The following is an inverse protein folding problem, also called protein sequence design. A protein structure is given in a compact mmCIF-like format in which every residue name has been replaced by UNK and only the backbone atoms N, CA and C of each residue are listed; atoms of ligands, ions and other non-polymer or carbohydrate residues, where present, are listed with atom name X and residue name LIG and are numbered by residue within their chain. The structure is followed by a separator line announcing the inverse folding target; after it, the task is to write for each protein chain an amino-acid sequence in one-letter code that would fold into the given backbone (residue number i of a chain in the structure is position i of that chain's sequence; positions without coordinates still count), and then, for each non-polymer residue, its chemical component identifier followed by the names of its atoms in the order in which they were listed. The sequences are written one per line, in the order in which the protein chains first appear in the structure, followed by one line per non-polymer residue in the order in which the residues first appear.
data_IF_403337562200
#
_entry.id   IF_403337562200
#
_cell.length_a   1.000
_cell.length_b   1.000
_cell.length_c   1.000
_cell.angle_alpha   90.00
_cell.angle_beta   90.00
_cell.angle_gamma   90.00
#
_symmetry.space_group_name_H-M   'P 1'
#
loop_
_entity.id
_entity.type
_entity.pdbx_description
1 polymer ?
2 non-polymer ?
3 water ?
#
# COMPACT_ATOMS: atom_id res chain seq x y z
N UNK A 2 -33.02 2.52 -13.80
CA UNK A 2 -32.71 3.52 -12.74
C UNK A 2 -31.23 3.92 -12.81
N UNK A 3 -30.91 5.15 -12.43
CA UNK A 3 -29.54 5.62 -12.43
C UNK A 3 -28.71 4.69 -11.53
N UNK A 4 -27.40 4.70 -11.74
CA UNK A 4 -26.53 3.88 -10.95
C UNK A 4 -26.43 4.53 -9.60
N UNK A 5 -26.74 3.75 -8.58
CA UNK A 5 -26.70 4.24 -7.24
C UNK A 5 -25.92 3.26 -6.38
N UNK A 6 -25.02 3.76 -5.55
CA UNK A 6 -24.17 2.92 -4.72
C UNK A 6 -24.92 1.96 -3.80
N UNK A 7 -25.86 2.49 -3.02
CA UNK A 7 -26.65 1.66 -2.11
C UNK A 7 -27.40 0.60 -2.92
N UNK A 8 -27.97 1.06 -4.02
CA UNK A 8 -28.73 0.19 -4.87
C UNK A 8 -27.93 -0.93 -5.56
N UNK A 9 -26.70 -0.63 -5.96
CA UNK A 9 -25.87 -1.65 -6.60
C UNK A 9 -25.36 -2.63 -5.57
N UNK A 10 -25.08 -2.14 -4.36
CA UNK A 10 -24.59 -3.02 -3.31
C UNK A 10 -25.69 -4.04 -3.09
N UNK A 11 -26.93 -3.55 -2.98
CA UNK A 11 -28.08 -4.40 -2.75
C UNK A 11 -28.20 -5.44 -3.84
N UNK A 12 -28.13 -5.00 -5.09
CA UNK A 12 -28.22 -5.91 -6.21
C UNK A 12 -27.19 -7.02 -6.06
N UNK A 13 -25.94 -6.64 -5.76
CA UNK A 13 -24.86 -7.61 -5.60
C UNK A 13 -25.22 -8.53 -4.45
N UNK A 14 -25.67 -7.96 -3.34
CA UNK A 14 -26.00 -8.77 -2.20
C UNK A 14 -27.05 -9.82 -2.56
N UNK A 15 -28.07 -9.43 -3.30
CA UNK A 15 -29.08 -10.40 -3.63
C UNK A 15 -28.51 -11.49 -4.51
N UNK A 16 -27.60 -11.12 -5.42
CA UNK A 16 -27.01 -12.11 -6.32
C UNK A 16 -26.12 -13.08 -5.56
N UNK A 17 -25.48 -12.59 -4.52
CA UNK A 17 -24.60 -13.45 -3.73
C UNK A 17 -25.48 -14.37 -2.93
N UNK A 18 -26.49 -13.81 -2.26
CA UNK A 18 -27.42 -14.60 -1.47
C UNK A 18 -28.11 -15.65 -2.30
N UNK A 19 -28.39 -15.34 -3.55
CA UNK A 19 -29.04 -16.29 -4.43
C UNK A 19 -28.14 -17.50 -4.60
N UNK A 20 -26.92 -17.25 -5.05
CA UNK A 20 -25.94 -18.29 -5.26
C UNK A 20 -25.79 -19.14 -4.00
N UNK A 21 -25.54 -18.49 -2.89
CA UNK A 21 -25.39 -19.20 -1.64
C UNK A 21 -26.55 -20.14 -1.40
N UNK A 22 -27.77 -19.65 -1.57
CA UNK A 22 -28.96 -20.46 -1.37
C UNK A 22 -29.07 -21.61 -2.39
N UNK A 23 -28.58 -21.40 -3.59
CA UNK A 23 -28.64 -22.47 -4.59
C UNK A 23 -27.65 -23.57 -4.24
N UNK A 24 -26.48 -23.19 -3.72
CA UNK A 24 -25.49 -24.18 -3.36
C UNK A 24 -25.70 -24.65 -1.93
N UNK A 25 -26.65 -24.01 -1.26
CA UNK A 25 -26.96 -24.38 0.12
C UNK A 25 -26.16 -23.68 1.18
N UNK A 26 -26.85 -23.00 2.09
CA UNK A 26 -26.17 -22.27 3.17
C UNK A 26 -25.15 -23.13 3.88
N UNK A 27 -25.57 -24.31 4.33
CA UNK A 27 -24.66 -25.20 5.04
C UNK A 27 -23.48 -25.65 4.17
N UNK A 28 -23.74 -26.13 2.96
CA UNK A 28 -22.68 -26.57 2.06
C UNK A 28 -21.64 -25.48 1.79
N UNK A 29 -22.11 -24.27 1.50
CA UNK A 29 -21.19 -23.19 1.22
C UNK A 29 -20.52 -22.72 2.50
N UNK A 30 -21.28 -22.57 3.58
CA UNK A 30 -20.72 -22.13 4.85
C UNK A 30 -19.54 -23.00 5.25
N UNK A 31 -19.54 -24.25 4.80
CA UNK A 31 -18.45 -25.14 5.13
C UNK A 31 -17.38 -25.05 4.04
N UNK A 32 -17.80 -25.06 2.77
CA UNK A 32 -16.87 -24.96 1.66
C UNK A 32 -16.01 -23.70 1.81
N UNK A 33 -16.48 -22.77 2.61
CA UNK A 33 -15.76 -21.53 2.87
C UNK A 33 -15.04 -21.64 4.19
N UNK A 34 -15.74 -22.12 5.20
CA UNK A 34 -15.10 -22.28 6.50
C UNK A 34 -15.55 -21.39 7.64
N UNK A 35 -16.83 -21.46 7.98
CA UNK A 35 -17.34 -20.67 9.08
C UNK A 35 -18.25 -21.58 9.90
N UNK A 36 -18.09 -21.54 11.21
CA UNK A 36 -18.90 -22.38 12.08
C UNK A 36 -20.38 -22.29 11.71
N UNK A 37 -21.02 -23.45 11.60
CA UNK A 37 -22.44 -23.54 11.24
C UNK A 37 -23.26 -22.55 12.05
N UNK A 38 -22.68 -22.02 13.12
CA UNK A 38 -23.36 -21.05 13.97
C UNK A 38 -23.21 -19.64 13.40
N UNK A 39 -21.97 -19.27 13.08
CA UNK A 39 -21.65 -17.96 12.54
C UNK A 39 -22.42 -17.56 11.28
N UNK A 40 -22.94 -18.56 10.56
CA UNK A 40 -23.68 -18.30 9.33
C UNK A 40 -24.58 -17.08 9.46
N UNK A 41 -25.21 -16.89 10.61
CA UNK A 41 -26.08 -15.74 10.80
C UNK A 41 -25.31 -14.43 10.84
N UNK A 42 -24.30 -14.34 11.71
CA UNK A 42 -23.50 -13.12 11.78
C UNK A 42 -22.92 -12.87 10.39
N UNK A 43 -22.62 -13.96 9.69
CA UNK A 43 -22.06 -13.92 8.36
C UNK A 43 -23.05 -13.26 7.40
N UNK A 44 -24.09 -14.00 7.06
CA UNK A 44 -25.12 -13.54 6.13
C UNK A 44 -25.69 -12.16 6.45
N UNK A 45 -25.70 -11.77 7.71
CA UNK A 45 -26.25 -10.48 8.07
C UNK A 45 -25.28 -9.33 8.13
N UNK A 46 -23.99 -9.61 8.22
CA UNK A 46 -23.03 -8.52 8.31
C UNK A 46 -21.92 -8.42 7.29
N UNK A 47 -21.30 -9.55 6.94
CA UNK A 47 -20.22 -9.51 5.96
C UNK A 47 -20.70 -9.47 4.50
N UNK A 48 -21.72 -10.25 4.17
CA UNK A 48 -22.24 -10.28 2.80
C UNK A 48 -22.56 -8.85 2.35
N UNK A 49 -23.27 -8.10 3.17
CA UNK A 49 -23.58 -6.73 2.78
C UNK A 49 -22.29 -5.95 2.55
N UNK A 50 -21.38 -6.05 3.52
CA UNK A 50 -20.10 -5.35 3.43
C UNK A 50 -19.29 -5.76 2.22
N UNK A 51 -19.28 -7.06 1.91
CA UNK A 51 -18.56 -7.55 0.74
C UNK A 51 -19.21 -6.98 -0.51
N UNK A 52 -20.54 -6.96 -0.50
CA UNK A 52 -21.31 -6.46 -1.62
C UNK A 52 -20.92 -5.04 -1.95
N UNK A 53 -20.83 -4.23 -0.90
CA UNK A 53 -20.44 -2.85 -1.06
C UNK A 53 -19.01 -2.79 -1.68
N UNK A 54 -18.11 -3.65 -1.21
CA UNK A 54 -16.77 -3.66 -1.77
C UNK A 54 -16.81 -3.95 -3.25
N UNK A 55 -17.58 -4.96 -3.63
CA UNK A 55 -17.72 -5.32 -5.03
C UNK A 55 -18.34 -4.18 -5.85
N UNK A 56 -19.27 -3.46 -5.25
CA UNK A 56 -19.94 -2.35 -5.95
C UNK A 56 -18.93 -1.24 -6.16
N UNK A 57 -18.21 -0.91 -5.12
CA UNK A 57 -17.20 0.13 -5.24
C UNK A 57 -16.11 -0.27 -6.22
N UNK A 58 -15.69 -1.52 -6.20
CA UNK A 58 -14.62 -1.94 -7.12
C UNK A 58 -15.12 -1.90 -8.55
N UNK A 59 -16.35 -2.36 -8.80
CA UNK A 59 -16.87 -2.30 -10.16
C UNK A 59 -17.05 -0.88 -10.64
N UNK A 60 -17.48 0.01 -9.75
CA UNK A 60 -17.68 1.41 -10.10
C UNK A 60 -16.39 1.86 -10.76
N UNK A 61 -15.29 1.24 -10.33
CA UNK A 61 -13.97 1.44 -10.91
C UNK A 61 -13.32 2.78 -11.13
N UNK A 62 -12.48 2.83 -12.15
CA UNK A 62 -11.73 4.04 -12.47
C UNK A 62 -11.96 4.56 -13.87
N UNK A 63 -11.45 5.77 -14.09
CA UNK A 63 -11.57 6.42 -15.39
C UNK A 63 -10.19 6.51 -16.04
N UNK A 64 -10.18 6.63 -17.35
CA UNK A 64 -8.94 6.71 -18.12
C UNK A 64 -7.86 7.60 -17.50
N UNK A 65 -8.26 8.76 -16.99
CA UNK A 65 -7.28 9.66 -16.36
C UNK A 65 -6.55 8.96 -15.24
N UNK A 66 -7.32 8.27 -14.39
CA UNK A 66 -6.74 7.56 -13.26
C UNK A 66 -5.75 6.51 -13.70
N UNK A 67 -6.15 5.70 -14.67
CA UNK A 67 -5.31 4.65 -15.21
C UNK A 67 -4.02 5.24 -15.77
N UNK A 68 -4.14 6.33 -16.53
CA UNK A 68 -2.97 6.99 -17.10
C UNK A 68 -2.04 7.44 -15.99
N UNK A 69 -2.59 8.08 -14.96
CA UNK A 69 -1.78 8.54 -13.84
C UNK A 69 -1.07 7.36 -13.19
N UNK A 70 -1.81 6.28 -12.98
CA UNK A 70 -1.27 5.07 -12.37
C UNK A 70 -0.16 4.49 -13.22
N UNK A 71 -0.37 4.48 -14.54
CA UNK A 71 0.63 3.95 -15.46
C UNK A 71 1.92 4.74 -15.33
N UNK A 72 1.80 6.06 -15.31
CA UNK A 72 2.99 6.89 -15.19
C UNK A 72 3.68 6.65 -13.86
N UNK A 73 2.93 6.70 -12.76
CA UNK A 73 3.51 6.47 -11.44
C UNK A 73 4.22 5.12 -11.37
N UNK A 74 3.61 4.09 -11.96
CA UNK A 74 4.22 2.76 -11.93
C UNK A 74 5.46 2.73 -12.80
N UNK A 75 5.35 3.30 -14.00
CA UNK A 75 6.46 3.35 -14.93
C UNK A 75 7.68 3.96 -14.25
N UNK A 76 7.46 5.04 -13.52
CA UNK A 76 8.52 5.73 -12.80
C UNK A 76 9.23 4.81 -11.80
N UNK A 77 8.47 4.02 -11.07
CA UNK A 77 9.08 3.12 -10.08
C UNK A 77 9.80 1.97 -10.75
N UNK A 78 9.36 1.63 -11.96
CA UNK A 78 9.99 0.52 -12.66
C UNK A 78 11.12 0.91 -13.61
N UNK A 79 11.63 2.14 -13.49
CA UNK A 79 12.73 2.58 -14.33
C UNK A 79 14.02 2.67 -13.51
N UNK A 80 15.16 2.57 -14.18
CA UNK A 80 16.47 2.59 -13.53
C UNK A 80 17.00 3.97 -13.15
N UNK B 4 -8.85 -27.18 -3.55
CA UNK B 4 -7.71 -27.33 -4.52
C UNK B 4 -7.95 -26.51 -5.80
N UNK B 5 -9.09 -26.74 -6.47
CA UNK B 5 -9.42 -25.96 -7.65
C UNK B 5 -9.82 -24.62 -7.07
N UNK B 6 -10.61 -24.69 -5.99
CA UNK B 6 -11.08 -23.49 -5.33
C UNK B 6 -9.98 -22.75 -4.62
N UNK B 7 -8.97 -23.46 -4.13
CA UNK B 7 -7.86 -22.82 -3.48
C UNK B 7 -7.17 -21.84 -4.42
N UNK B 8 -6.84 -22.29 -5.62
CA UNK B 8 -6.18 -21.41 -6.56
C UNK B 8 -7.11 -20.29 -7.02
N UNK B 9 -8.34 -20.65 -7.35
CA UNK B 9 -9.31 -19.66 -7.81
C UNK B 9 -9.44 -18.60 -6.72
N UNK B 10 -9.57 -19.05 -5.47
CA UNK B 10 -9.65 -18.15 -4.35
C UNK B 10 -8.48 -17.16 -4.39
N UNK B 11 -7.26 -17.67 -4.54
CA UNK B 11 -6.09 -16.79 -4.61
C UNK B 11 -6.11 -15.90 -5.83
N UNK B 12 -6.58 -16.45 -6.96
CA UNK B 12 -6.63 -15.64 -8.17
C UNK B 12 -7.57 -14.47 -7.93
N UNK B 13 -8.71 -14.75 -7.30
CA UNK B 13 -9.69 -13.73 -7.02
C UNK B 13 -9.14 -12.70 -6.04
N UNK B 14 -8.50 -13.18 -4.99
CA UNK B 14 -7.91 -12.29 -4.00
C UNK B 14 -6.96 -11.29 -4.66
N UNK B 15 -6.11 -11.80 -5.52
CA UNK B 15 -5.17 -10.95 -6.20
C UNK B 15 -5.91 -9.89 -7.02
N UNK B 16 -6.92 -10.31 -7.76
CA UNK B 16 -7.66 -9.34 -8.57
C UNK B 16 -8.29 -8.28 -7.65
N UNK B 17 -8.86 -8.71 -6.53
CA UNK B 17 -9.47 -7.77 -5.61
C UNK B 17 -8.42 -6.83 -5.04
N UNK B 18 -7.32 -7.39 -4.56
CA UNK B 18 -6.23 -6.58 -4.00
C UNK B 18 -5.68 -5.60 -5.03
N UNK B 19 -5.59 -6.05 -6.28
CA UNK B 19 -5.09 -5.20 -7.34
C UNK B 19 -5.97 -4.00 -7.58
N UNK B 20 -7.28 -4.25 -7.67
CA UNK B 20 -8.27 -3.21 -7.89
C UNK B 20 -8.23 -2.24 -6.74
N UNK B 21 -8.28 -2.76 -5.52
CA UNK B 21 -8.22 -1.90 -4.36
C UNK B 21 -6.99 -1.00 -4.46
N UNK B 22 -5.86 -1.56 -4.91
CA UNK B 22 -4.66 -0.75 -5.04
C UNK B 22 -4.80 0.28 -6.15
N UNK B 23 -5.44 -0.09 -7.26
CA UNK B 23 -5.63 0.88 -8.35
C UNK B 23 -6.54 2.03 -7.94
N UNK B 24 -7.40 1.80 -6.95
CA UNK B 24 -8.30 2.85 -6.49
C UNK B 24 -7.69 3.56 -5.31
N UNK B 25 -6.88 2.84 -4.55
CA UNK B 25 -6.27 3.41 -3.37
C UNK B 25 -6.89 2.72 -2.18
N UNK B 26 -6.04 2.20 -1.31
CA UNK B 26 -6.53 1.49 -0.13
C UNK B 26 -7.31 2.37 0.81
N UNK B 27 -6.85 3.61 0.98
CA UNK B 27 -7.51 4.56 1.86
C UNK B 27 -8.88 4.90 1.32
N UNK B 28 -8.92 5.35 0.06
CA UNK B 28 -10.18 5.74 -0.55
C UNK B 28 -11.14 4.56 -0.57
N UNK B 29 -10.66 3.41 -1.02
CA UNK B 29 -11.54 2.28 -1.08
C UNK B 29 -12.11 1.98 0.29
N UNK B 30 -11.26 1.92 1.29
CA UNK B 30 -11.75 1.62 2.63
C UNK B 30 -12.86 2.60 3.01
N UNK B 31 -12.63 3.88 2.76
CA UNK B 31 -13.64 4.87 3.09
C UNK B 31 -14.96 4.66 2.35
N UNK B 32 -14.89 4.43 1.04
CA UNK B 32 -16.07 4.23 0.25
C UNK B 32 -16.81 2.98 0.69
N UNK B 33 -16.08 2.00 1.17
CA UNK B 33 -16.69 0.75 1.59
C UNK B 33 -17.10 0.74 3.04
N UNK B 34 -16.72 1.77 3.79
CA UNK B 34 -17.10 1.80 5.18
C UNK B 34 -16.32 0.88 6.09
N UNK B 35 -15.03 0.73 5.82
CA UNK B 35 -14.18 -0.08 6.66
C UNK B 35 -13.27 0.95 7.29
N UNK B 36 -13.27 0.97 8.62
CA UNK B 36 -12.47 1.92 9.37
C UNK B 36 -10.96 1.76 9.14
N UNK B 37 -10.25 2.89 8.96
CA UNK B 37 -8.80 2.86 8.73
C UNK B 37 -8.06 1.86 9.62
N UNK B 38 -8.48 1.78 10.88
CA UNK B 38 -7.88 0.87 11.85
C UNK B 38 -8.13 -0.59 11.51
N UNK B 39 -9.08 -0.86 10.63
CA UNK B 39 -9.41 -2.23 10.25
C UNK B 39 -8.82 -2.65 8.90
N UNK B 40 -8.29 -1.68 8.15
CA UNK B 40 -7.73 -1.94 6.83
C UNK B 40 -6.81 -3.15 6.76
N UNK B 41 -5.95 -3.29 7.75
CA UNK B 41 -5.03 -4.40 7.75
C UNK B 41 -5.77 -5.71 7.98
N UNK B 42 -6.62 -5.75 8.99
CA UNK B 42 -7.36 -6.97 9.26
C UNK B 42 -8.19 -7.28 8.00
N UNK B 43 -8.65 -6.22 7.36
CA UNK B 43 -9.46 -6.28 6.16
C UNK B 43 -8.74 -7.06 5.07
N UNK B 44 -7.52 -6.64 4.76
CA UNK B 44 -6.76 -7.29 3.72
C UNK B 44 -6.12 -8.62 4.05
N UNK B 45 -5.64 -8.79 5.28
CA UNK B 45 -5.00 -10.05 5.58
C UNK B 45 -6.01 -11.11 5.97
N UNK B 46 -7.18 -10.69 6.40
CA UNK B 46 -8.15 -11.67 6.82
C UNK B 46 -9.45 -11.77 6.03
N UNK B 47 -10.20 -10.66 5.94
CA UNK B 47 -11.48 -10.70 5.24
C UNK B 47 -11.47 -10.90 3.73
N UNK B 48 -10.66 -10.15 2.99
CA UNK B 48 -10.63 -10.34 1.56
C UNK B 48 -10.42 -11.83 1.24
N UNK B 49 -9.39 -12.45 1.80
CA UNK B 49 -9.17 -13.86 1.50
C UNK B 49 -10.41 -14.71 1.74
N UNK B 50 -11.13 -14.44 2.83
CA UNK B 50 -12.34 -15.22 3.14
C UNK B 50 -13.38 -15.02 2.05
N UNK B 51 -13.67 -13.77 1.74
CA UNK B 51 -14.62 -13.39 0.73
C UNK B 51 -14.21 -13.98 -0.63
N UNK B 52 -12.91 -14.02 -0.89
CA UNK B 52 -12.41 -14.58 -2.14
C UNK B 52 -12.75 -16.05 -2.27
N UNK B 53 -12.72 -16.76 -1.15
CA UNK B 53 -13.03 -18.18 -1.17
C UNK B 53 -14.53 -18.31 -1.46
N UNK B 54 -15.34 -17.47 -0.83
CA UNK B 54 -16.77 -17.52 -1.04
C UNK B 54 -17.05 -17.30 -2.52
N UNK B 55 -16.36 -16.32 -3.08
CA UNK B 55 -16.55 -15.99 -4.47
C UNK B 55 -16.10 -17.15 -5.35
N UNK B 56 -15.13 -17.91 -4.89
CA UNK B 56 -14.66 -19.05 -5.69
C UNK B 56 -15.64 -20.21 -5.59
N UNK B 57 -16.17 -20.42 -4.40
CA UNK B 57 -17.12 -21.48 -4.19
C UNK B 57 -18.40 -21.18 -4.96
N UNK B 58 -18.82 -19.92 -4.92
CA UNK B 58 -20.03 -19.48 -5.60
C UNK B 58 -19.78 -19.37 -7.08
N UNK B 59 -18.56 -19.64 -7.51
CA UNK B 59 -18.22 -19.55 -8.94
C UNK B 59 -18.49 -18.20 -9.57
N UNK B 60 -18.30 -17.17 -8.75
CA UNK B 60 -18.48 -15.77 -9.14
C UNK B 60 -17.45 -15.38 -10.17
N UNK B 61 -17.87 -14.67 -11.19
CA UNK B 61 -16.93 -14.26 -12.23
C UNK B 61 -16.06 -13.08 -11.83
N UNK B 62 -14.75 -13.25 -11.90
CA UNK B 62 -13.82 -12.17 -11.55
C UNK B 62 -12.67 -12.16 -12.54
N UNK B 63 -12.38 -11.00 -13.10
CA UNK B 63 -11.28 -10.89 -14.04
C UNK B 63 -10.36 -9.74 -13.65
N UNK B 64 -9.07 -9.91 -13.92
CA UNK B 64 -8.09 -8.89 -13.59
C UNK B 64 -7.78 -8.03 -14.82
N UNK B 65 -8.78 -7.79 -15.67
CA UNK B 65 -8.58 -6.98 -16.88
C UNK B 65 -7.90 -5.66 -16.59
N UNK B 66 -8.26 -5.02 -15.49
CA UNK B 66 -7.67 -3.74 -15.12
C UNK B 66 -6.15 -3.83 -15.00
N UNK B 67 -5.67 -4.86 -14.33
CA UNK B 67 -4.23 -5.05 -14.14
C UNK B 67 -3.54 -5.32 -15.47
N UNK B 68 -4.22 -6.01 -16.37
CA UNK B 68 -3.68 -6.31 -17.69
C UNK B 68 -3.52 -5.00 -18.44
N UNK B 69 -4.60 -4.22 -18.47
CA UNK B 69 -4.59 -2.93 -19.15
C UNK B 69 -3.49 -2.02 -18.61
N UNK B 70 -3.37 -1.95 -17.28
CA UNK B 70 -2.35 -1.12 -16.65
C UNK B 70 -0.97 -1.63 -17.02
N UNK B 71 -0.78 -2.94 -17.04
CA UNK B 71 0.52 -3.49 -17.38
C UNK B 71 0.91 -3.05 -18.78
N UNK B 72 -0.01 -3.13 -19.73
CA UNK B 72 0.27 -2.72 -21.10
C UNK B 72 0.66 -1.25 -21.09
N UNK B 73 -0.29 -0.39 -20.69
CA UNK B 73 -0.05 1.04 -20.64
C UNK B 73 1.32 1.37 -20.03
N UNK B 74 1.70 0.63 -18.99
CA UNK B 74 2.99 0.86 -18.34
C UNK B 74 4.12 0.39 -19.24
N UNK B 75 3.91 -0.76 -19.89
CA UNK B 75 4.91 -1.32 -20.78
C UNK B 75 5.20 -0.36 -21.93
N UNK B 76 4.21 0.47 -22.27
CA UNK B 76 4.38 1.44 -23.36
C UNK B 76 5.24 2.61 -22.93
N UNK B 77 4.82 3.32 -21.89
CA UNK B 77 5.57 4.46 -21.41
C UNK B 77 7.00 4.05 -21.01
N UNK B 78 7.22 2.76 -20.82
CA UNK B 78 8.54 2.26 -20.44
C UNK B 78 9.48 2.09 -21.63
N UNK B 79 8.93 1.86 -22.82
CA UNK B 79 9.76 1.67 -24.00
C UNK B 79 10.13 3.00 -24.67
N UNK B 80 9.14 3.89 -24.80
CA UNK B 80 9.37 5.19 -25.42
C UNK B 80 10.21 6.10 -24.51
N UNK C 4 23.54 -5.42 4.44
CA UNK C 4 24.05 -6.39 5.46
C UNK C 4 23.18 -6.39 6.71
N UNK C 5 23.69 -5.83 7.80
CA UNK C 5 22.93 -5.75 9.04
C UNK C 5 22.40 -4.34 9.25
N UNK C 6 21.81 -4.10 10.42
CA UNK C 6 21.24 -2.80 10.72
C UNK C 6 22.24 -1.65 10.68
N UNK C 7 23.32 -1.75 11.44
CA UNK C 7 24.33 -0.68 11.47
C UNK C 7 24.82 -0.29 10.08
N UNK C 8 25.06 -1.27 9.22
CA UNK C 8 25.53 -0.99 7.87
C UNK C 8 24.43 -0.46 6.98
N UNK C 9 23.19 -0.84 7.28
CA UNK C 9 22.07 -0.35 6.49
C UNK C 9 21.80 1.09 6.90
N UNK C 10 22.02 1.40 8.17
CA UNK C 10 21.82 2.75 8.68
C UNK C 10 22.84 3.63 7.96
N UNK C 11 24.12 3.30 8.13
CA UNK C 11 25.19 4.07 7.53
C UNK C 11 24.95 4.24 6.04
N UNK C 12 24.48 3.21 5.36
CA UNK C 12 24.24 3.37 3.93
C UNK C 12 23.15 4.43 3.71
N UNK C 13 22.15 4.45 4.59
CA UNK C 13 21.05 5.42 4.49
C UNK C 13 21.61 6.79 4.73
N UNK C 14 22.31 6.92 5.85
CA UNK C 14 22.94 8.17 6.24
C UNK C 14 23.70 8.82 5.10
N UNK C 15 24.62 8.06 4.52
CA UNK C 15 25.42 8.59 3.44
C UNK C 15 24.60 9.11 2.29
N UNK C 16 23.50 8.43 1.97
CA UNK C 16 22.63 8.86 0.87
C UNK C 16 21.93 10.16 1.24
N UNK C 17 21.55 10.27 2.50
CA UNK C 17 20.88 11.45 3.01
C UNK C 17 21.86 12.61 2.94
N UNK C 18 23.06 12.38 3.48
CA UNK C 18 24.10 13.43 3.48
C UNK C 18 24.41 13.84 2.06
N UNK C 19 24.47 12.89 1.15
CA UNK C 19 24.75 13.23 -0.23
C UNK C 19 23.67 14.16 -0.77
N UNK C 20 22.40 13.79 -0.61
CA UNK C 20 21.31 14.65 -1.08
C UNK C 20 21.45 16.02 -0.44
N UNK C 21 21.71 16.05 0.85
CA UNK C 21 21.87 17.32 1.53
C UNK C 21 23.02 18.13 0.96
N UNK C 22 24.08 17.46 0.52
CA UNK C 22 25.23 18.18 -0.02
C UNK C 22 24.94 18.73 -1.39
N UNK C 23 24.10 18.05 -2.14
CA UNK C 23 23.79 18.50 -3.48
C UNK C 23 22.79 19.64 -3.47
N UNK C 24 22.09 19.78 -2.35
CA UNK C 24 21.11 20.83 -2.22
C UNK C 24 21.65 22.00 -1.40
N UNK C 25 22.78 21.80 -0.75
CA UNK C 25 23.35 22.85 0.06
C UNK C 25 22.94 22.70 1.50
N UNK C 26 23.92 22.50 2.38
CA UNK C 26 23.62 22.32 3.79
C UNK C 26 22.77 23.44 4.37
N UNK C 27 22.83 24.62 3.77
CA UNK C 27 22.04 25.73 4.31
C UNK C 27 20.73 25.96 3.58
N UNK C 28 20.69 25.64 2.29
CA UNK C 28 19.46 25.78 1.54
C UNK C 28 18.46 24.81 2.20
N UNK C 29 18.83 23.53 2.23
CA UNK C 29 17.99 22.51 2.83
C UNK C 29 17.74 22.84 4.29
N UNK C 30 18.74 23.38 4.97
CA UNK C 30 18.60 23.72 6.38
C UNK C 30 17.31 24.47 6.67
N UNK C 31 16.97 25.43 5.81
CA UNK C 31 15.75 26.19 6.05
C UNK C 31 14.56 25.60 5.32
N UNK C 32 14.75 25.21 4.07
CA UNK C 32 13.67 24.60 3.29
C UNK C 32 13.01 23.53 4.17
N UNK C 33 13.77 23.01 5.13
CA UNK C 33 13.29 22.02 6.08
C UNK C 33 12.72 22.81 7.24
N UNK C 34 13.48 23.79 7.71
CA UNK C 34 13.01 24.61 8.80
C UNK C 34 13.80 24.48 10.07
N UNK C 35 15.12 24.32 9.97
CA UNK C 35 15.94 24.21 11.16
C UNK C 35 16.94 25.36 11.20
N UNK C 36 17.15 25.89 12.39
CA UNK C 36 18.07 27.00 12.63
C UNK C 36 19.44 26.75 11.98
N UNK C 37 19.91 27.69 11.17
CA UNK C 37 21.21 27.57 10.49
C UNK C 37 22.37 27.17 11.42
N UNK C 38 22.16 27.25 12.73
CA UNK C 38 23.18 26.89 13.71
C UNK C 38 23.04 25.42 14.10
N UNK C 39 21.82 24.92 14.04
CA UNK C 39 21.52 23.53 14.39
C UNK C 39 21.98 22.50 13.35
N UNK C 40 22.34 22.95 12.15
CA UNK C 40 22.80 22.03 11.11
C UNK C 40 23.90 21.15 11.68
N UNK C 41 24.50 21.61 12.77
CA UNK C 41 25.54 20.87 13.45
C UNK C 41 24.98 19.59 14.02
N UNK C 42 24.08 19.73 14.99
CA UNK C 42 23.45 18.59 15.63
C UNK C 42 22.74 17.66 14.66
N UNK C 43 22.26 18.20 13.55
CA UNK C 43 21.57 17.36 12.58
C UNK C 43 22.42 16.32 11.88
N UNK C 44 23.58 16.71 11.39
CA UNK C 44 24.43 15.75 10.69
C UNK C 44 25.20 14.81 11.61
N UNK C 45 25.38 15.20 12.86
CA UNK C 45 26.14 14.36 13.79
C UNK C 45 25.34 13.75 14.92
N UNK C 46 24.03 14.02 14.95
CA UNK C 46 23.20 13.48 16.03
C UNK C 46 21.88 12.92 15.58
N UNK C 47 21.06 13.75 14.95
CA UNK C 47 19.75 13.31 14.53
C UNK C 47 19.68 12.55 13.21
N UNK C 48 20.49 12.91 12.22
CA UNK C 48 20.45 12.18 10.95
C UNK C 48 20.88 10.73 11.13
N UNK C 49 21.82 10.46 12.03
CA UNK C 49 22.20 9.04 12.19
C UNK C 49 20.99 8.28 12.72
N UNK C 50 20.41 8.80 13.80
CA UNK C 50 19.23 8.23 14.45
C UNK C 50 18.14 7.98 13.41
N UNK C 51 17.72 9.05 12.77
CA UNK C 51 16.68 8.95 11.75
C UNK C 51 17.08 7.84 10.80
N UNK C 52 18.36 7.79 10.41
CA UNK C 52 18.85 6.78 9.47
C UNK C 52 18.66 5.35 9.95
N UNK C 53 18.79 5.13 11.26
CA UNK C 53 18.59 3.81 11.80
C UNK C 53 17.10 3.49 11.66
N UNK C 54 16.26 4.42 12.10
CA UNK C 54 14.82 4.24 12.00
C UNK C 54 14.47 3.79 10.59
N UNK C 55 14.84 4.56 9.57
CA UNK C 55 14.50 4.17 8.20
C UNK C 55 15.02 2.79 7.82
N UNK C 56 16.11 2.39 8.47
CA UNK C 56 16.74 1.10 8.20
C UNK C 56 15.85 0.01 8.78
N UNK C 57 15.48 0.21 10.04
CA UNK C 57 14.60 -0.69 10.78
C UNK C 57 13.27 -0.80 10.02
N UNK C 58 12.64 0.34 9.72
CA UNK C 58 11.38 0.35 9.00
C UNK C 58 11.56 -0.23 7.61
N UNK C 59 12.78 -0.70 7.33
CA UNK C 59 13.10 -1.30 6.05
C UNK C 59 12.93 -0.45 4.80
N UNK C 60 13.04 0.87 4.90
CA UNK C 60 12.93 1.64 3.66
C UNK C 60 14.09 1.11 2.85
N UNK C 61 13.99 1.17 1.53
CA UNK C 61 15.11 0.70 0.75
C UNK C 61 15.06 -0.77 0.46
N UNK C 62 14.59 -1.59 1.40
CA UNK C 62 14.49 -3.01 1.10
C UNK C 62 13.45 -3.01 -0.03
N UNK C 63 12.49 -2.10 0.09
CA UNK C 63 11.46 -1.94 -0.92
C UNK C 63 12.12 -1.26 -2.11
N UNK C 64 13.02 -0.32 -1.83
CA UNK C 64 13.74 0.40 -2.86
C UNK C 64 14.60 -0.56 -3.66
N UNK C 65 15.25 -1.49 -2.96
CA UNK C 65 16.09 -2.47 -3.64
C UNK C 65 15.18 -3.32 -4.50
N UNK C 66 14.09 -3.80 -3.91
CA UNK C 66 13.14 -4.64 -4.64
C UNK C 66 12.65 -3.95 -5.90
N UNK C 67 12.32 -2.67 -5.78
CA UNK C 67 11.84 -1.93 -6.93
C UNK C 67 12.95 -1.81 -7.97
N UNK C 68 14.17 -1.57 -7.49
CA UNK C 68 15.32 -1.45 -8.37
C UNK C 68 15.48 -2.75 -9.17
N UNK C 69 15.52 -3.86 -8.45
CA UNK C 69 15.65 -5.17 -9.07
C UNK C 69 14.61 -5.28 -10.18
N UNK C 70 13.34 -5.28 -9.78
CA UNK C 70 12.25 -5.37 -10.72
C UNK C 70 12.45 -4.45 -11.94
N UNK C 71 12.87 -3.22 -11.69
CA UNK C 71 13.09 -2.27 -12.78
C UNK C 71 14.10 -2.82 -13.78
N UNK C 72 15.11 -3.52 -13.26
CA UNK C 72 16.13 -4.10 -14.11
C UNK C 72 15.56 -5.29 -14.86
N UNK C 73 15.03 -6.25 -14.11
CA UNK C 73 14.45 -7.43 -14.72
C UNK C 73 13.43 -7.08 -15.80
N UNK C 74 12.72 -5.96 -15.57
CA UNK C 74 11.73 -5.48 -16.53
C UNK C 74 12.46 -4.93 -17.74
N UNK C 75 13.43 -4.06 -17.48
CA UNK C 75 14.24 -3.43 -18.52
C UNK C 75 14.90 -4.49 -19.39
N UNK C 76 15.26 -5.62 -18.76
CA UNK C 76 15.88 -6.72 -19.48
C UNK C 76 14.87 -7.23 -20.52
N UNK C 77 13.88 -7.96 -20.03
CA UNK C 77 12.82 -8.53 -20.87
C UNK C 77 12.11 -7.49 -21.73
N UNK C 78 12.34 -6.21 -21.47
CA UNK C 78 11.69 -5.15 -22.24
C UNK C 78 12.47 -4.77 -23.50
N UNK C 79 13.69 -4.26 -23.32
CA UNK C 79 14.54 -3.88 -24.45
C UNK C 79 15.90 -4.57 -24.36
N UNK D 4 0.80 19.30 -5.21
CA UNK D 4 1.06 20.63 -5.82
C UNK D 4 2.24 21.36 -5.17
N UNK D 5 2.88 20.74 -4.18
CA UNK D 5 4.03 21.33 -3.49
C UNK D 5 4.76 20.34 -2.58
N UNK D 6 5.45 20.87 -1.58
CA UNK D 6 6.21 20.07 -0.64
C UNK D 6 5.44 19.74 0.64
N UNK D 7 4.62 20.68 1.13
CA UNK D 7 3.86 20.45 2.36
C UNK D 7 3.06 19.17 2.19
N UNK D 8 2.51 18.98 1.00
CA UNK D 8 1.73 17.78 0.73
C UNK D 8 2.69 16.60 0.89
N UNK D 9 3.69 16.55 0.02
CA UNK D 9 4.71 15.51 0.02
C UNK D 9 5.19 15.17 1.42
N UNK D 10 5.45 16.19 2.23
CA UNK D 10 5.92 15.97 3.58
C UNK D 10 4.90 15.17 4.37
N UNK D 11 3.63 15.54 4.21
CA UNK D 11 2.53 14.86 4.89
C UNK D 11 2.45 13.42 4.39
N UNK D 12 2.39 13.29 3.08
CA UNK D 12 2.31 11.99 2.41
C UNK D 12 3.41 11.05 2.87
N UNK D 13 4.56 11.61 3.23
CA UNK D 13 5.69 10.82 3.72
C UNK D 13 5.48 10.56 5.20
N UNK D 14 5.01 11.58 5.93
CA UNK D 14 4.78 11.44 7.35
C UNK D 14 3.82 10.29 7.64
N UNK D 15 2.72 10.25 6.90
CA UNK D 15 1.75 9.18 7.08
C UNK D 15 2.56 7.91 6.92
N UNK D 16 2.93 7.62 5.67
CA UNK D 16 3.71 6.46 5.29
C UNK D 16 4.67 6.00 6.37
N UNK D 17 5.29 6.96 7.05
CA UNK D 17 6.23 6.64 8.12
C UNK D 17 5.40 6.12 9.27
N UNK D 18 4.52 6.98 9.78
CA UNK D 18 3.66 6.64 10.91
C UNK D 18 3.02 5.27 10.72
N UNK D 19 2.51 5.01 9.52
CA UNK D 19 1.92 3.71 9.24
C UNK D 19 2.91 2.61 9.63
N UNK D 20 4.07 2.61 8.98
CA UNK D 20 5.09 1.61 9.26
C UNK D 20 5.70 1.72 10.65
N UNK D 21 5.63 2.90 11.26
CA UNK D 21 6.21 3.08 12.59
C UNK D 21 5.35 2.35 13.62
N UNK D 22 4.15 1.96 13.22
CA UNK D 22 3.26 1.23 14.10
C UNK D 22 3.16 -0.19 13.57
N UNK D 23 3.02 -0.29 12.24
CA UNK D 23 2.92 -1.58 11.54
C UNK D 23 4.18 -2.38 11.87
N UNK D 24 4.99 -1.84 12.78
CA UNK D 24 6.25 -2.44 13.20
C UNK D 24 6.26 -2.66 14.72
N UNK D 25 5.80 -1.66 15.47
CA UNK D 25 5.78 -1.80 16.90
C UNK D 25 6.69 -0.80 17.60
N UNK D 26 6.16 -0.12 18.61
CA UNK D 26 6.90 0.88 19.35
C UNK D 26 7.89 0.27 20.34
N UNK D 27 8.35 -0.95 20.04
CA UNK D 27 9.33 -1.60 20.90
C UNK D 27 10.67 -1.32 20.21
N UNK D 28 10.68 -1.57 18.91
CA UNK D 28 11.86 -1.34 18.07
C UNK D 28 11.91 0.15 17.77
N UNK D 29 10.79 0.69 17.32
CA UNK D 29 10.71 2.11 17.02
C UNK D 29 11.37 2.89 18.15
N UNK D 30 11.17 2.42 19.38
CA UNK D 30 11.77 3.07 20.53
C UNK D 30 13.28 2.88 20.48
N UNK D 31 13.70 1.64 20.27
CA UNK D 31 15.11 1.29 20.20
C UNK D 31 15.82 2.01 19.06
N UNK D 32 15.39 1.74 17.83
CA UNK D 32 15.97 2.33 16.64
C UNK D 32 16.41 3.79 16.76
N UNK D 33 15.78 4.53 17.66
CA UNK D 33 16.14 5.95 17.82
C UNK D 33 16.80 6.27 19.15
N UNK D 34 17.14 5.24 19.93
CA UNK D 34 17.78 5.46 21.21
C UNK D 34 16.90 6.30 22.12
N UNK D 35 15.60 6.19 21.91
CA UNK D 35 14.63 6.94 22.68
C UNK D 35 13.86 6.03 23.63
N UNK D 36 13.67 6.49 24.86
CA UNK D 36 12.93 5.74 25.87
C UNK D 36 11.51 5.53 25.32
N UNK D 37 10.90 4.39 25.67
CA UNK D 37 9.56 4.07 25.19
C UNK D 37 8.45 4.84 25.91
N UNK D 38 8.81 5.53 26.98
CA UNK D 38 7.85 6.31 27.75
C UNK D 38 7.78 7.72 27.14
N UNK D 39 8.30 7.86 25.94
CA UNK D 39 8.34 9.15 25.26
C UNK D 39 8.29 8.97 23.75
N UNK D 40 8.47 7.73 23.31
CA UNK D 40 8.44 7.38 21.89
C UNK D 40 7.22 8.00 21.21
N UNK D 41 6.14 8.15 21.96
CA UNK D 41 4.89 8.72 21.46
C UNK D 41 5.02 10.23 21.25
N UNK D 42 5.70 10.88 22.18
CA UNK D 42 5.92 12.32 22.12
C UNK D 42 6.84 12.62 20.94
N UNK D 43 7.97 11.92 20.93
CA UNK D 43 8.99 12.04 19.90
C UNK D 43 8.40 12.06 18.49
N UNK D 44 7.49 11.12 18.22
CA UNK D 44 6.84 11.03 16.92
C UNK D 44 6.18 12.35 16.52
N UNK D 45 5.73 13.11 17.52
CA UNK D 45 5.07 14.39 17.30
C UNK D 45 6.08 15.50 16.99
N UNK D 46 7.12 15.57 17.80
CA UNK D 46 8.16 16.59 17.67
C UNK D 46 9.14 16.40 16.51
N UNK D 47 9.30 15.17 16.03
CA UNK D 47 10.25 14.95 14.95
C UNK D 47 9.76 14.42 13.63
N UNK D 48 9.00 13.33 13.66
CA UNK D 48 8.54 12.74 12.42
C UNK D 48 8.14 13.75 11.36
N UNK D 49 7.38 14.79 11.73
CA UNK D 49 6.99 15.76 10.69
C UNK D 49 8.20 16.49 10.11
N UNK D 50 9.15 16.83 10.97
CA UNK D 50 10.39 17.50 10.55
C UNK D 50 11.12 16.60 9.55
N UNK D 51 11.52 15.42 10.03
CA UNK D 51 12.23 14.44 9.21
C UNK D 51 11.50 14.24 7.91
N UNK D 52 10.18 14.27 7.98
CA UNK D 52 9.33 14.08 6.81
C UNK D 52 9.54 15.21 5.81
N UNK D 53 9.61 16.44 6.31
CA UNK D 53 9.83 17.56 5.39
C UNK D 53 11.22 17.39 4.77
N UNK D 54 12.20 17.02 5.61
CA UNK D 54 13.57 16.81 5.11
C UNK D 54 13.53 15.83 3.94
N UNK D 55 12.92 14.66 4.15
CA UNK D 55 12.84 13.67 3.10
C UNK D 55 12.17 14.21 1.85
N UNK D 56 11.15 15.05 2.05
CA UNK D 56 10.44 15.64 0.92
C UNK D 56 11.34 16.59 0.16
N UNK D 57 12.05 17.44 0.91
CA UNK D 57 12.98 18.41 0.34
C UNK D 57 14.05 17.66 -0.43
N UNK D 58 14.63 16.64 0.20
CA UNK D 58 15.67 15.84 -0.41
C UNK D 58 15.13 15.05 -1.59
N UNK D 59 13.81 15.15 -1.81
CA UNK D 59 13.13 14.45 -2.89
C UNK D 59 13.34 12.95 -2.74
N UNK D 60 13.24 12.50 -1.50
CA UNK D 60 13.44 11.11 -1.17
C UNK D 60 12.34 10.22 -1.78
N UNK D 61 12.75 9.13 -2.43
CA UNK D 61 11.81 8.21 -3.06
C UNK D 61 11.10 7.29 -2.07
N UNK D 62 9.87 7.67 -1.72
CA UNK D 62 9.02 6.92 -0.78
C UNK D 62 7.80 6.32 -1.51
N UNK D 63 7.75 5.00 -1.64
CA UNK D 63 6.63 4.37 -2.35
C UNK D 63 5.63 3.79 -1.36
N UNK D 64 4.35 4.03 -1.60
CA UNK D 64 3.32 3.51 -0.71
C UNK D 64 2.98 2.07 -1.09
N UNK D 65 2.39 1.36 -0.15
CA UNK D 65 2.02 -0.02 -0.38
C UNK D 65 1.24 -0.32 -1.66
N UNK D 66 0.35 0.59 -2.07
CA UNK D 66 -0.43 0.34 -3.28
C UNK D 66 0.42 0.40 -4.53
N UNK D 67 1.27 1.43 -4.62
CA UNK D 67 2.13 1.55 -5.78
C UNK D 67 3.12 0.38 -5.81
N UNK D 68 3.65 0.01 -4.65
CA UNK D 68 4.58 -1.09 -4.61
C UNK D 68 3.92 -2.34 -5.17
N UNK D 69 2.73 -2.66 -4.68
CA UNK D 69 1.99 -3.84 -5.13
C UNK D 69 1.77 -3.76 -6.63
N UNK D 70 1.22 -2.64 -7.08
CA UNK D 70 0.96 -2.47 -8.48
C UNK D 70 2.22 -2.70 -9.27
N UNK D 71 3.34 -2.15 -8.80
CA UNK D 71 4.62 -2.32 -9.49
C UNK D 71 4.99 -3.80 -9.63
N UNK D 72 4.92 -4.55 -8.54
CA UNK D 72 5.25 -5.96 -8.60
C UNK D 72 4.32 -6.70 -9.54
N UNK D 73 3.01 -6.42 -9.45
CA UNK D 73 2.07 -7.09 -10.30
C UNK D 73 2.40 -6.76 -11.75
N UNK D 74 2.68 -5.50 -12.04
CA UNK D 74 3.02 -5.09 -13.39
C UNK D 74 4.29 -5.80 -13.84
N UNK D 75 5.32 -5.76 -12.99
CA UNK D 75 6.59 -6.41 -13.31
C UNK D 75 6.31 -7.87 -13.62
N UNK D 76 5.66 -8.56 -12.70
CA UNK D 76 5.33 -9.97 -12.87
C UNK D 76 4.60 -10.29 -14.18
N UNK D 77 3.86 -9.32 -14.70
CA UNK D 77 3.14 -9.51 -15.96
C UNK D 77 4.14 -9.34 -17.11
N UNK D 78 4.85 -8.21 -17.11
CA UNK D 78 5.82 -7.90 -18.15
C UNK D 78 6.96 -8.91 -18.25
N UNK D 79 7.50 -9.34 -17.12
CA UNK D 79 8.57 -10.33 -17.14
C UNK D 79 7.94 -11.68 -17.45
N UNK D 80 6.73 -11.61 -18.01
CA UNK D 80 5.95 -12.77 -18.41
C UNK D 80 5.89 -13.85 -17.33
X LIG E 1 -21.02 -13.88 -12.66
X LIG E 1 -20.93 -12.87 -11.56
X LIG E 1 -22.40 -12.53 -11.65
X LIG E 1 -20.02 -11.76 -11.82
X LIG F 1 -13.08 -5.27 -9.63
X LIG F 1 -12.42 -6.29 -10.49
X LIG F 1 -13.06 -7.41 -9.72
X LIG F 1 -10.97 -6.26 -10.47
X LIG G 1 -0.88 -10.84 -1.87
X LIG G 1 -0.74 -11.50 -3.21
X LIG G 1 0.45 -10.65 -3.57
X LIG G 1 -1.90 -11.35 -4.09
#
# INVERSE_FOLDING_TARGET
MVRANKRNEALRIESALLNKIAMLGTEKTAEAVGVDKSQISRWKRDWIPKFSMLLAVLEWGVVDDDMARLARQVAAILTNKKRPAATERSEQIQMEF
MVRANKRNEALRIESALLNKIAMLGTEKTAEAVGVDKSQISRWKRDWIPKFSMLLAVLEWGVVDDDMARLARQVAAILTNKKRPAATERSEQIQMEF
MVRANKRNEALRIESALLNKIAMLGTEKTAEAVGVDKSQISRWKRDWIPKFSMLLAVLEWGVVDDDMARLARQVAAILTNKKRPAATERSEQIQMEF
MVRANKRNEALRIESALLNKIAMLGTEKTAEAVGVDKSQISRWKRDWIPKFSMLLAVLEWGVVDDDMARLARQVAAILTNKKRPAATERSEQIQMEF
IPA C1 C2 C3 O2
IPA C1 C2 C3 O2
IPA C1 C2 C3 O2
#
